data_IF_875218891172
#
_entry.id   IF_875218891172
#
_cell.length_a   1.000
_cell.length_b   1.000
_cell.length_c   1.000
_cell.angle_alpha   90.00
_cell.angle_beta   90.00
_cell.angle_gamma   90.00
#
_symmetry.space_group_name_H-M   'P 1'
#
loop_
_entity.id
_entity.type
_entity.pdbx_description
1 polymer ?
#
# COMPACT_ATOMS: atom_id res chain seq x y z
N UNK A 1 -7.18 -26.94 21.75
CA UNK A 1 -7.76 -27.67 20.65
C UNK A 1 -7.79 -26.60 19.30
N UNK A 2 -6.73 -27.58 18.38
CA UNK A 2 -6.79 -26.87 17.44
C UNK A 2 -7.66 -27.58 16.36
N UNK A 3 -8.78 -26.62 15.84
CA UNK A 3 -9.92 -27.36 15.21
C UNK A 3 -9.74 -26.85 13.31
N UNK A 4 -8.86 -27.54 12.68
CA UNK A 4 -8.53 -27.18 11.03
C UNK A 4 -9.78 -27.72 10.31
N UNK A 5 -10.36 -26.27 10.02
CA UNK A 5 -11.46 -26.85 8.77
C UNK A 5 -11.13 -26.32 7.42
N UNK A 6 -11.28 -27.75 6.70
CA UNK A 6 -10.75 -27.79 5.58
C UNK A 6 -11.92 -27.65 4.89
N UNK A 7 -11.76 -26.67 3.37
CA UNK A 7 -12.79 -26.12 2.36
C UNK A 7 -11.86 -26.78 1.10
N UNK A 8 -13.04 -27.40 0.42
CA UNK A 8 -13.28 -28.47 -0.27
C UNK A 8 -11.96 -27.42 -1.98
N UNK A 9 -10.89 -28.08 -2.68
CA UNK A 9 -10.48 -27.43 -4.17
C UNK A 9 -11.13 -28.34 -4.90
N UNK A 10 -12.10 -27.81 -5.99
CA UNK A 10 -13.10 -28.02 -6.86
C UNK A 10 -11.75 -27.82 -7.91
N UNK A 11 -10.93 -29.13 -8.55
CA UNK A 11 -10.27 -29.20 -9.52
C UNK A 11 -10.61 -29.07 -10.74
N UNK A 12 -9.84 -27.84 -11.36
CA UNK A 12 -10.05 -28.28 -13.14
C UNK A 12 -9.25 -28.70 -13.91
N UNK A 13 -8.54 -28.96 -14.91
CA UNK A 13 -7.97 -29.68 -15.43
C UNK A 13 -7.01 -29.11 -16.56
N UNK A 14 -5.51 -29.80 -16.49
CA UNK A 14 -4.61 -29.59 -17.16
C UNK A 14 -4.69 -29.17 -18.77
N UNK A 15 -4.20 -28.18 -19.37
CA UNK A 15 -3.38 -28.27 -20.78
C UNK A 15 -2.08 -27.81 -21.24
N UNK A 16 -1.12 -29.03 -21.07
CA UNK A 16 -0.14 -29.12 -22.06
C UNK A 16 0.21 -28.64 -23.38
N UNK A 17 0.98 -27.37 -23.67
CA UNK A 17 1.48 -27.46 -25.38
C UNK A 17 2.64 -27.35 -24.98
N UNK A 18 3.76 -28.59 -25.73
CA UNK A 18 4.98 -28.51 -25.26
C UNK A 18 5.15 -27.63 -27.02
N UNK A 19 6.49 -26.63 -26.58
CA UNK A 19 7.80 -27.12 -27.16
C UNK A 19 7.77 -26.50 -28.95
N UNK A 20 9.10 -25.99 -29.10
CA UNK A 20 9.75 -25.56 -30.25
C UNK A 20 9.58 -24.23 -31.02
N UNK A 21 10.46 -23.32 -30.89
CA UNK A 21 12.17 -23.67 -31.04
C UNK A 21 12.55 -22.14 -31.63
N UNK A 22 14.06 -22.26 -31.46
CA UNK A 22 14.84 -21.38 -32.45
C UNK A 22 15.43 -19.94 -31.60
N UNK A 23 16.39 -20.41 -31.83
CA UNK A 23 17.95 -18.78 -31.47
C UNK A 23 18.27 -18.10 -32.53
N UNK A 24 18.63 -17.44 -31.78
CA UNK A 24 19.99 -16.55 -32.00
C UNK A 24 20.38 -15.48 -30.41
N UNK A 25 21.51 -15.39 -30.18
CA UNK A 25 21.95 -14.91 -28.93
C UNK A 25 22.58 -13.61 -29.49
N UNK A 26 22.08 -12.46 -28.91
CA UNK A 26 23.27 -11.03 -29.17
C UNK A 26 22.99 -10.28 -27.46
N UNK A 27 24.27 -10.14 -27.32
CA UNK A 27 24.63 -9.73 -25.98
C UNK A 27 24.68 -8.47 -26.67
N UNK A 28 24.04 -7.12 -25.78
CA UNK A 28 24.24 -5.73 -25.80
C UNK A 28 24.35 -5.18 -24.54
N UNK A 29 25.38 -4.99 -23.94
CA UNK A 29 25.26 -4.32 -22.23
C UNK A 29 25.56 -2.41 -23.15
N UNK A 30 24.42 -2.11 -22.41
CA UNK A 30 24.75 -0.36 -22.00
C UNK A 30 23.48 0.08 -21.80
N UNK A 31 22.64 0.85 -20.67
CA UNK A 31 21.95 1.51 -20.29
C UNK A 31 21.06 1.37 -19.46
N UNK A 32 22.53 1.99 -18.21
CA UNK A 32 21.64 1.94 -16.67
C UNK A 32 20.35 3.14 -17.00
N UNK A 33 19.03 2.42 -16.86
CA UNK A 33 17.62 3.83 -16.75
C UNK A 33 18.36 3.70 -15.35
N UNK A 34 18.51 4.90 -15.67
CA UNK A 34 18.77 5.87 -14.03
C UNK A 34 16.81 6.44 -14.34
N UNK A 35 16.26 5.72 -13.00
CA UNK A 35 15.61 6.08 -12.47
C UNK A 35 15.37 7.61 -12.00
N UNK A 36 15.28 8.16 -12.61
CA UNK A 36 15.08 9.53 -12.62
C UNK A 36 13.46 9.49 -11.18
N UNK A 37 14.09 9.58 -10.33
CA UNK A 37 13.14 10.00 -9.60
C UNK A 37 12.39 11.04 -9.13
N UNK A 38 11.39 11.16 -9.64
CA UNK A 38 10.27 12.71 -10.55
C UNK A 38 10.46 13.73 -9.04
N UNK A 39 11.11 14.63 -9.55
CA UNK A 39 11.54 15.91 -8.90
C UNK A 39 10.46 16.08 -7.53
N UNK A 40 10.21 15.38 -6.05
CA UNK A 40 9.19 16.18 -5.34
C UNK A 40 9.02 17.54 -4.64
N UNK A 41 8.68 18.35 -5.43
CA UNK A 41 8.23 19.81 -5.21
C UNK A 41 7.96 19.66 -3.59
N UNK A 42 8.00 20.85 -3.16
CA UNK A 42 8.40 20.94 -1.54
C UNK A 42 6.42 20.53 -1.34
N UNK A 43 5.93 19.72 -0.61
CA UNK A 43 5.15 19.13 -0.17
C UNK A 43 4.31 19.56 0.83
N UNK A 44 3.72 20.36 1.14
CA UNK A 44 3.00 20.73 2.28
C UNK A 44 2.63 19.22 3.12
N UNK A 45 2.97 19.36 4.35
CA UNK A 45 3.08 18.03 5.38
C UNK A 45 3.70 16.90 4.68
N UNK A 46 4.75 17.25 3.77
CA UNK A 46 5.92 16.30 3.23
C UNK A 46 6.50 15.22 4.69
N UNK A 47 6.59 16.18 5.77
CA UNK A 47 7.25 15.78 7.09
C UNK A 47 6.33 14.28 7.70
N UNK A 48 5.22 15.16 7.57
CA UNK A 48 4.16 14.01 8.09
C UNK A 48 3.85 12.63 7.16
N UNK A 49 3.83 13.08 6.08
CA UNK A 49 3.61 11.74 5.08
C UNK A 49 5.03 10.68 5.09
N UNK A 50 6.74 11.54 5.32
CA UNK A 50 7.94 10.35 5.88
C UNK A 50 7.34 10.08 7.28
N UNK A 51 7.54 10.36 8.10
CA UNK A 51 6.96 10.13 9.68
C UNK A 51 5.92 8.52 9.14
N UNK A 52 4.91 9.11 8.83
CA UNK A 52 3.80 7.45 8.48
C UNK A 52 4.37 6.07 8.12
N UNK A 53 5.79 6.48 6.64
CA UNK A 53 6.37 5.25 6.85
C UNK A 53 7.26 4.87 7.52
N UNK A 54 7.67 5.10 8.75
CA UNK A 54 8.62 5.06 9.66
C UNK A 54 7.82 4.04 10.88
N UNK A 55 6.03 4.23 10.82
CA UNK A 55 5.22 3.69 11.76
C UNK A 55 5.02 1.80 11.17
N UNK A 56 6.18 0.85 11.97
CA UNK A 56 6.00 -0.23 12.36
C UNK A 56 4.69 -0.92 12.91
N UNK A 57 4.42 -1.99 11.91
CA UNK A 57 3.43 -2.68 12.11
C UNK A 57 3.16 -4.12 13.03
N UNK A 58 2.23 -4.40 14.13
CA UNK A 58 2.35 -5.73 14.74
C UNK A 58 2.61 -7.13 13.84
N UNK A 59 2.93 -7.76 14.07
CA UNK A 59 3.48 -9.07 13.77
C UNK A 59 2.28 -9.73 14.65
N UNK A 60 1.07 -10.97 13.51
CA UNK A 60 -0.06 -11.88 14.32
C UNK A 60 0.93 -12.80 14.60
N UNK A 61 1.93 -13.37 13.63
CA UNK A 61 2.78 -14.37 14.58
C UNK A 61 3.43 -14.47 15.99
N UNK A 62 3.35 -13.00 15.98
CA UNK A 62 4.35 -12.72 17.45
C UNK A 62 3.15 -12.10 18.53
N UNK A 63 2.08 -12.59 18.34
CA UNK A 63 0.44 -12.30 19.40
C UNK A 63 0.43 -10.49 19.45
N UNK A 64 0.88 -10.11 17.59
CA UNK A 64 0.29 -8.84 17.44
C UNK A 64 1.35 -7.75 18.50
N UNK A 65 2.55 -8.57 18.87
CA UNK A 65 3.66 -7.28 19.08
C UNK A 65 4.15 -7.00 18.20
N UNK A 66 5.36 -6.04 18.20
CA UNK A 66 6.32 -5.19 17.84
C UNK A 66 5.90 -4.34 16.36
N UNK A 67 4.68 -3.74 16.66
CA UNK A 67 4.15 -2.42 16.41
C UNK A 67 4.51 -1.23 17.13
N UNK A 68 4.82 -0.26 16.35
CA UNK A 68 5.26 1.41 16.91
C UNK A 68 4.32 1.51 18.18
N UNK A 69 4.52 1.51 19.13
CA UNK A 69 3.57 2.05 20.31
C UNK A 69 3.42 3.57 20.39
N UNK A 70 2.80 3.71 21.16
CA UNK A 70 1.87 4.86 21.64
C UNK A 70 3.59 6.26 21.66
N UNK A 71 4.11 6.60 22.36
CA UNK A 71 5.52 6.60 22.62
C UNK A 71 6.77 6.69 21.74
N UNK A 72 6.24 5.84 20.64
CA UNK A 72 7.04 6.37 19.49
C UNK A 72 6.28 6.86 18.22
N UNK A 73 4.78 6.92 18.03
CA UNK A 73 4.16 7.88 17.70
C UNK A 73 4.00 9.35 17.99
N UNK A 74 3.99 9.27 19.32
CA UNK A 74 4.15 10.54 19.90
C UNK A 74 5.94 11.21 19.62
N UNK A 75 6.73 10.53 19.39
CA UNK A 75 7.95 11.06 18.83
C UNK A 75 8.12 11.45 16.82
N UNK A 76 7.37 10.81 16.44
CA UNK A 76 6.89 11.19 15.57
C UNK A 76 5.82 11.80 14.74
N UNK A 77 4.78 12.16 15.68
CA UNK A 77 3.51 13.36 15.58
C UNK A 77 3.43 14.33 16.65
N UNK A 78 3.80 14.33 17.37
CA UNK A 78 3.56 14.80 18.62
C UNK A 78 2.58 14.36 19.27
N UNK A 79 1.87 14.83 20.47
CA UNK A 79 0.63 14.04 20.94
C UNK A 79 -0.72 14.65 19.82
N UNK A 80 -1.49 13.15 20.51
CA UNK A 80 -2.71 13.34 19.53
C UNK A 80 -3.95 13.83 19.61
N UNK A 81 -4.09 14.37 18.79
CA UNK A 81 -5.22 15.36 18.78
C UNK A 81 -6.52 14.71 18.83
N UNK A 82 -6.77 13.39 18.80
CA UNK A 82 -8.02 12.72 18.97
C UNK A 82 -7.69 11.71 20.10
N UNK A 83 -8.46 10.75 20.79
CA UNK A 83 -7.97 9.43 21.51
C UNK A 83 -9.60 8.63 21.69
N UNK A 84 -9.60 7.62 21.07
CA UNK A 84 -10.72 6.88 21.46
C UNK A 84 -10.63 5.42 21.36
N UNK A 85 -11.33 4.66 21.91
CA UNK A 85 -11.51 3.30 21.69
C UNK A 85 -12.32 2.37 21.13
N UNK A 86 -11.94 1.67 20.32
CA UNK A 86 -13.09 0.85 19.59
C UNK A 86 -12.98 -1.14 19.54
N UNK A 87 -13.93 -1.56 19.33
CA UNK A 87 -14.08 -3.25 19.44
C UNK A 87 -13.58 -3.90 18.31
N UNK A 88 -12.63 -4.60 18.07
CA UNK A 88 -12.69 -5.33 17.29
C UNK A 88 -12.86 -7.02 17.15
N UNK A 89 -14.17 -7.43 16.96
CA UNK A 89 -13.73 -8.87 17.73
C UNK A 89 -14.21 -8.82 18.91
N UNK A 90 -13.58 -9.41 20.05
CA UNK A 90 -12.98 -9.37 21.06
C UNK A 90 -12.34 -8.54 21.79
N UNK A 91 -11.46 -8.05 21.35
CA UNK A 91 -10.07 -7.33 21.12
C UNK A 91 -10.48 -5.77 21.50
N UNK A 92 -9.64 -4.63 22.13
CA UNK A 92 -10.08 -3.78 22.56
C UNK A 92 -8.86 -3.11 21.96
N UNK A 93 -9.32 -2.14 20.98
CA UNK A 93 -8.45 -1.48 20.26
C UNK A 93 -8.32 0.15 21.26
N UNK A 94 -6.87 0.79 21.32
CA UNK A 94 -7.08 2.82 21.52
C UNK A 94 -6.93 2.90 19.90
N UNK A 95 -7.30 4.06 19.91
CA UNK A 95 -7.22 4.86 18.84
C UNK A 95 -6.87 6.36 18.81
N UNK A 96 -5.68 6.44 18.26
CA UNK A 96 -5.12 7.97 17.91
C UNK A 96 -5.32 8.66 16.99
N UNK A 97 -5.40 9.83 16.89
CA UNK A 97 -5.51 10.53 15.70
C UNK A 97 -4.51 11.42 15.56
N UNK A 98 -3.75 12.15 14.40
CA UNK A 98 -3.38 13.34 14.80
C UNK A 98 -3.59 14.24 13.43
N UNK A 99 -4.23 15.32 13.31
CA UNK A 99 -4.96 16.41 12.47
C UNK A 99 -3.50 17.28 12.11
N UNK A 100 -2.92 17.49 10.54
CA UNK A 100 -2.21 18.50 10.52
C UNK A 100 -2.77 19.19 9.31
N UNK A 101 -4.04 20.23 9.52
CA UNK A 101 -4.74 20.98 8.35
C UNK A 101 -5.87 19.73 8.13
N UNK A 102 -5.69 19.69 6.82
CA UNK A 102 -6.54 18.56 6.42
C UNK A 102 -6.31 17.14 6.19
N UNK A 103 -5.12 16.85 6.41
CA UNK A 103 -3.83 15.68 6.40
C UNK A 103 -4.22 14.69 7.88
N UNK A 104 -4.52 13.79 7.59
CA UNK A 104 -4.87 12.91 9.35
C UNK A 104 -3.91 11.15 9.07
N UNK A 105 -3.43 11.20 10.33
CA UNK A 105 -2.89 10.22 10.63
C UNK A 105 -3.82 8.90 11.98
N UNK A 106 -3.91 8.25 11.51
CA UNK A 106 -4.62 7.33 12.38
C UNK A 106 -3.77 6.59 12.87
N UNK A 107 -3.95 5.65 14.10
CA UNK A 107 -3.50 4.83 14.73
C UNK A 107 -4.04 3.65 15.37
N UNK A 108 -4.42 2.74 15.06
CA UNK A 108 -5.01 1.77 16.34
C UNK A 108 -4.12 0.96 16.90
N UNK A 109 -4.06 0.81 18.03
CA UNK A 109 -3.13 -0.11 18.53
C UNK A 109 -3.92 -1.44 19.68
N UNK A 110 -3.41 -2.51 19.49
CA UNK A 110 -3.72 -3.37 20.02
C UNK A 110 -3.13 -3.88 21.45
N UNK A 111 -2.90 -3.64 22.12
CA UNK A 111 -1.96 -3.78 23.91
C UNK A 111 -0.04 -3.12 23.59
N UNK A 112 -0.91 -2.04 22.88
CA UNK A 112 0.45 -0.73 22.95
C UNK A 112 0.97 -1.13 21.55
N UNK A 113 0.79 -1.65 20.78
CA UNK A 113 1.32 -2.13 19.49
C UNK A 113 0.14 -1.98 17.94
N UNK A 114 0.92 -1.01 17.36
CA UNK A 114 0.26 -0.73 16.00
C UNK A 114 -0.87 -1.67 15.41
N UNK A 115 -1.67 -2.33 15.33
CA UNK A 115 -2.26 -3.00 14.23
C UNK A 115 -2.63 -2.23 12.94
N UNK A 116 -3.30 -1.33 13.39
CA UNK A 116 -4.12 -0.18 12.30
C UNK A 116 -3.02 0.63 12.00
N UNK A 117 -2.43 1.25 10.80
CA UNK A 117 -2.36 2.60 10.35
C UNK A 117 -3.44 2.86 8.81
N UNK A 118 -3.14 4.40 9.04
CA UNK A 118 -3.74 4.79 7.55
C UNK A 118 -3.17 6.19 7.67
N UNK A 119 -3.56 7.02 6.31
CA UNK A 119 -3.04 8.65 6.40
C UNK A 119 -4.08 8.40 5.40
N UNK A 120 -4.93 9.94 5.21
CA UNK A 120 -5.82 10.00 4.35
C UNK A 120 -5.40 11.85 3.90
N UNK A 121 -5.74 12.10 3.19
CA UNK A 121 -6.04 13.45 2.46
C UNK A 121 -4.94 14.57 2.03
N UNK A 122 -3.95 13.26 2.00
CA UNK A 122 -2.49 13.90 1.28
C UNK A 122 -2.31 13.36 0.09
N UNK A 123 -1.45 14.45 -0.35
CA UNK A 123 -1.35 14.21 -2.19
C UNK A 123 -0.11 14.91 -2.85
N UNK A 124 1.04 14.05 -3.32
CA UNK A 124 2.41 14.41 -3.78
C UNK A 124 1.64 15.54 -4.87
N UNK A 125 3.17 16.15 -4.89
CA UNK A 125 3.16 17.34 -6.36
C UNK A 125 4.36 16.87 -7.25
N UNK A 126 4.10 16.20 -8.19
CA UNK A 126 5.13 15.38 -8.67
C UNK A 126 4.27 15.29 -10.38
N UNK A 127 5.37 15.20 -11.44
CA UNK A 127 4.79 14.94 -12.73
C UNK A 127 4.11 13.97 -13.29
N UNK A 128 3.38 13.78 -14.27
CA UNK A 128 2.29 12.62 -14.48
C UNK A 128 3.24 11.64 -14.91
N UNK A 129 3.56 10.09 -15.13
CA UNK A 129 4.22 9.35 -15.00
C UNK A 129 2.86 8.18 -15.72
N UNK A 130 2.33 7.74 -14.37
CA UNK A 130 1.81 6.56 -14.51
C UNK A 130 0.66 6.61 -15.59
N UNK A 131 0.50 5.95 -16.54
CA UNK A 131 -0.48 5.63 -17.96
C UNK A 131 -1.34 4.47 -17.26
N UNK A 132 -2.63 4.27 -18.23
CA UNK A 132 -3.33 3.26 -18.37
C UNK A 132 -2.70 1.62 -18.54
N UNK A 133 -1.82 1.87 -19.56
CA UNK A 133 -1.25 0.55 -19.62
C UNK A 133 -0.55 0.19 -18.74
N UNK A 134 0.25 1.22 -17.63
CA UNK A 134 1.02 0.58 -16.69
C UNK A 134 -0.19 0.10 -15.58
N UNK A 135 -1.39 0.63 -15.74
CA UNK A 135 -2.74 0.13 -14.38
C UNK A 135 -2.61 -1.29 -15.06
N UNK A 136 -2.85 -1.51 -16.88
CA UNK A 136 -3.45 -2.56 -17.15
C UNK A 136 -2.51 -3.85 -17.08
N UNK A 137 -1.12 -3.53 -16.83
CA UNK A 137 0.11 -4.95 -16.77
C UNK A 137 -0.17 -5.35 -15.31
N UNK A 138 -0.72 -4.54 -14.30
CA UNK A 138 -0.50 -4.97 -13.14
C UNK A 138 -1.56 -6.49 -12.75
N UNK A 139 -0.95 -7.97 -12.50
CA UNK A 139 -1.34 -8.47 -12.17
C UNK A 139 -1.73 -9.06 -10.88
N UNK A 140 -3.40 -9.71 -10.77
CA UNK A 140 -3.24 -10.24 -9.05
C UNK A 140 -2.04 -11.17 -8.91
N UNK A 141 -1.40 -11.52 -7.71
CA UNK A 141 -0.42 -11.50 -6.82
C UNK A 141 1.32 -11.29 -6.91
N UNK A 142 0.95 -9.55 -8.04
CA UNK A 142 2.15 -8.48 -7.63
C UNK A 142 2.28 -8.07 -5.98
N UNK A 143 3.27 -8.16 -6.04
CA UNK A 143 3.68 -7.88 -4.43
C UNK A 143 3.70 -6.29 -4.45
N UNK A 144 3.26 -5.63 -2.99
CA UNK A 144 3.15 -4.36 -2.82
C UNK A 144 5.04 -3.50 -3.09
N UNK A 145 6.24 -4.24 -3.10
CA UNK A 145 7.12 -3.64 -3.70
C UNK A 145 7.36 -3.70 -4.80
N UNK A 146 6.79 -4.30 -5.84
CA UNK A 146 6.93 -4.22 -7.19
C UNK A 146 6.09 -3.16 -7.85
N UNK A 147 4.59 -3.15 -7.20
CA UNK A 147 3.71 -2.14 -7.60
C UNK A 147 4.35 -0.76 -7.41
N UNK A 148 4.52 -0.73 -6.00
CA UNK A 148 5.68 0.38 -5.92
C UNK A 148 6.41 1.02 -6.72
N UNK A 149 7.36 0.00 -6.89
CA UNK A 149 8.76 0.36 -7.81
C UNK A 149 8.27 0.74 -9.28
N UNK A 150 7.36 -0.07 -9.32
CA UNK A 150 6.02 0.17 -10.94
C UNK A 150 5.90 1.59 -11.13
N UNK A 151 4.84 2.44 -10.31
CA UNK A 151 3.99 3.34 -9.93
C UNK A 151 4.37 4.62 -9.15
N UNK A 152 5.61 4.31 -8.46
CA UNK A 152 6.67 5.00 -7.59
C UNK A 152 5.25 5.10 -6.22
N UNK A 153 5.95 5.83 -5.25
CA UNK A 153 4.69 5.63 -4.18
C UNK A 153 3.70 6.22 -3.91
N UNK A 154 2.82 5.35 -3.63
CA UNK A 154 1.22 6.37 -3.55
C UNK A 154 1.35 6.94 -2.44
N UNK A 155 0.39 8.23 -2.93
CA UNK A 155 -0.21 9.40 -2.05
C UNK A 155 -0.27 8.75 -0.56
N UNK A 156 -1.43 8.15 -0.34
CA UNK A 156 -1.68 7.40 1.09
C UNK A 156 -1.79 6.01 0.99
N UNK A 157 -1.94 5.62 1.97
CA UNK A 157 -1.93 3.82 2.51
C UNK A 157 -2.70 3.42 3.44
N UNK A 158 -3.29 2.61 4.31
CA UNK A 158 -3.61 1.77 5.03
C UNK A 158 -2.94 1.03 5.08
N UNK A 159 -3.08 0.45 6.38
CA UNK A 159 -2.58 -1.09 6.86
C UNK A 159 -3.25 -1.55 8.17
N UNK A 160 -3.83 -2.60 7.52
CA UNK A 160 -4.62 -3.42 8.60
C UNK A 160 -4.16 -4.89 8.99
N UNK A 161 -3.67 -5.01 10.47
CA UNK A 161 -2.84 -6.88 10.45
C UNK A 161 -4.34 -7.20 11.35
N UNK A 162 -4.70 -8.64 11.15
CA UNK A 162 -5.49 -9.43 12.12
C UNK A 162 -4.65 -10.54 12.08
N UNK A 163 -5.39 -11.35 12.72
CA UNK A 163 -5.22 -13.17 12.34
C UNK A 163 -5.33 -14.07 11.56
N UNK A 164 -6.15 -13.37 10.20
CA UNK A 164 -6.64 -14.14 9.02
C UNK A 164 -6.20 -13.52 7.95
N UNK A 165 -5.36 -12.07 8.34
CA UNK A 165 -4.39 -11.84 7.08
C UNK A 165 -3.86 -10.24 7.39
N UNK A 166 -2.80 -9.61 6.73
CA UNK A 166 -2.63 -8.16 6.53
C UNK A 166 -3.48 -7.66 5.26
N UNK A 167 -3.95 -6.78 5.49
CA UNK A 167 -4.63 -5.85 4.47
C UNK A 167 -3.93 -4.59 4.33
N UNK A 168 -3.67 -4.49 2.94
CA UNK A 168 -3.15 -3.03 2.48
C UNK A 168 -4.03 -2.12 1.28
N UNK A 169 -4.61 -1.26 1.42
CA UNK A 169 -4.90 -0.29 0.78
C UNK A 169 -4.39 1.02 0.81
N UNK A 170 -3.85 0.53 -0.96
CA UNK A 170 -3.01 2.12 -1.44
C UNK A 170 -3.49 2.84 -2.79
N UNK A 171 -3.42 4.14 -2.31
CA UNK A 171 -4.14 5.66 -3.19
C UNK A 171 -3.02 6.01 -4.36
N UNK A 172 -3.35 6.10 -5.04
CA UNK A 172 -2.65 7.43 -6.12
C UNK A 172 -3.45 8.38 -6.53
N UNK A 173 -3.41 9.58 -6.75
CA UNK A 173 -4.05 11.15 -6.65
C UNK A 173 -3.31 12.05 -7.42
N UNK A 174 -2.16 11.06 -7.18
CA UNK A 174 -1.03 12.33 -7.86
C UNK A 174 -0.02 11.52 -8.98
N UNK A 175 0.60 12.23 -9.80
CA UNK A 175 1.43 11.09 -11.15
C UNK A 175 0.81 10.07 -11.99
N UNK A 176 -0.45 10.64 -12.28
CA UNK A 176 -1.53 9.87 -13.13
C UNK A 176 -1.20 10.53 -14.37
N UNK A 177 -1.19 10.08 -15.89
CA UNK A 177 -1.66 10.87 -16.71
C UNK A 177 -3.58 10.17 -16.81
N UNK A 178 -3.86 11.57 -16.68
CA UNK A 178 -5.54 11.59 -17.07
C UNK A 178 -5.90 12.11 -18.00
N UNK A 179 -7.06 12.18 -17.82
CA UNK A 179 -7.85 12.27 -19.22
C UNK A 179 -8.02 14.23 -18.90
N UNK A 180 -7.74 14.77 -20.43
CA UNK A 180 -7.99 16.54 -19.77
C UNK A 180 -9.12 17.00 -18.93
N UNK A 181 -8.96 18.06 -18.21
CA UNK A 181 -10.20 18.25 -17.45
C UNK A 181 -10.86 17.47 -16.20
N UNK A 182 -10.03 15.94 -15.88
CA UNK A 182 -10.71 15.30 -14.86
C UNK A 182 -9.93 14.93 -13.92
N UNK A 183 -10.27 14.50 -13.16
CA UNK A 183 -8.72 14.32 -11.67
C UNK A 183 -8.95 12.10 -11.68
N UNK A 184 -7.85 12.18 -12.06
CA UNK A 184 -7.01 10.72 -12.21
C UNK A 184 -7.27 9.82 -10.62
N UNK A 185 -7.65 8.68 -10.17
CA UNK A 185 -7.36 8.10 -9.23
C UNK A 185 -6.73 6.31 -9.80
N UNK A 186 -5.85 5.61 -9.20
CA UNK A 186 -5.74 4.74 -8.66
C UNK A 186 -5.65 3.81 -7.69
N UNK A 187 -6.59 2.90 -7.39
CA UNK A 187 -6.54 2.29 -5.84
C UNK A 187 -6.08 0.83 -6.22
N UNK A 188 -5.18 0.23 -5.43
CA UNK A 188 -4.33 -1.11 -5.12
C UNK A 188 -5.12 -1.93 -3.90
N UNK A 189 -5.76 -3.15 -3.62
CA UNK A 189 -6.17 -3.90 -2.62
C UNK A 189 -4.82 -4.67 -2.26
N UNK A 190 -4.20 -4.99 -1.41
CA UNK A 190 -3.41 -6.09 -1.21
C UNK A 190 -3.95 -7.33 0.13
N UNK A 191 -3.79 -7.92 -0.16
CA UNK A 191 -4.10 -9.56 1.35
C UNK A 191 -2.67 -10.15 0.97
N UNK A 192 -1.89 -9.98 2.53
CA UNK A 192 -0.79 -10.27 2.53
C UNK A 192 0.33 -10.36 1.69
N UNK A 193 0.22 -8.65 1.52
CA UNK A 193 1.23 -8.09 0.22
C UNK A 193 1.39 -8.67 -0.99
N UNK A 194 -0.14 -9.28 -1.33
CA UNK A 194 -0.03 -10.30 -2.83
C UNK A 194 -1.01 -8.60 -3.07
N UNK A 195 -1.39 -8.44 -4.94
CA UNK A 195 -2.43 -7.49 -4.91
C UNK A 195 -3.54 -8.64 -5.44
N UNK A 196 -4.59 -8.22 -5.06
CA UNK A 196 -5.85 -8.77 -4.85
C UNK A 196 -6.67 -8.35 -6.06
N UNK A 197 -7.17 -6.71 -5.93
CA UNK A 197 -8.09 -5.90 -6.58
C UNK A 197 -7.25 -4.84 -6.82
N UNK A 198 -7.65 -4.37 -7.87
CA UNK A 198 -6.84 -2.52 -8.52
C UNK A 198 -8.17 -2.04 -9.03
N UNK A 199 -8.61 -0.55 -9.11
CA UNK A 199 -9.18 -0.07 -9.65
C UNK A 199 -9.01 1.12 -10.22
N UNK A 200 -9.53 1.72 -11.59
CA UNK A 200 -9.22 3.40 -11.60
C UNK A 200 -10.24 4.52 -12.13
N UNK A 201 -9.55 5.46 -12.01
CA UNK A 201 -10.92 6.38 -12.73
C UNK A 201 -9.42 7.80 -13.69
N UNK A 202 -10.46 7.46 -14.63
CA UNK A 202 -9.65 8.84 -15.56
C UNK A 202 -8.44 8.88 -16.26
N UNK A 203 -7.66 7.51 -16.48
CA UNK A 203 -6.29 7.00 -16.59
C UNK A 203 -6.23 7.35 -17.86
N UNK A 204 -5.77 7.50 -18.32
CA UNK A 204 -5.42 7.34 -19.88
C UNK A 204 -4.00 6.82 -20.71
N UNK A 205 -3.68 6.41 -22.23
CA UNK A 205 -2.37 6.25 -22.61
C UNK A 205 -2.02 8.13 -23.21
N UNK A 206 -0.94 8.08 -23.24
CA UNK A 206 -0.25 9.33 -23.80
C UNK A 206 -0.13 9.10 -25.43
#
# INVERSE_FOLDING_TARGET
>A
MKKLLSLAVLGLSLFTLAACGHSSSKTETKGSVDNEASKILTVKHGNVRQNFDKISMANASQEFSGGSNLDTLKGLFGEPSSTSQEQAGDAKLDVYNWQFDNVVVTAKLFNNSTVVKSLSNFSFVRDPKITLKMYENLKNGTSYDDAVKTLGTPDVYSIAVSSDATMTQALWSSNLVAKKGETGSLTLNFKNGALENKSQANLINK
#
